data_IF_712494489727
#
_entry.id   IF_712494489727
#
_cell.length_a   1.000
_cell.length_b   1.000
_cell.length_c   1.000
_cell.angle_alpha   90.00
_cell.angle_beta   90.00
_cell.angle_gamma   90.00
#
_symmetry.space_group_name_H-M   'P 1'
#
loop_
_entity.id
_entity.type
_entity.pdbx_description
1 polymer ?
#
# COMPACT_ATOMS: atom_id res chain seq x y z
N UNK A 1 -28.24 2.87 12.68
CA UNK A 1 -27.70 1.38 12.25
C UNK A 1 -27.07 1.56 10.78
N UNK A 2 -25.85 1.88 10.80
CA UNK A 2 -25.63 1.53 9.37
C UNK A 2 -24.72 0.61 8.94
N UNK A 3 -24.93 -0.47 8.61
CA UNK A 3 -24.41 -1.61 8.33
C UNK A 3 -22.84 -1.21 7.66
N UNK A 4 -22.07 -1.68 8.53
CA UNK A 4 -20.75 -2.03 7.92
C UNK A 4 -20.90 -2.73 6.25
N UNK A 5 -20.71 -2.14 5.56
CA UNK A 5 -20.31 -2.97 4.14
C UNK A 5 -19.39 -3.77 4.16
N UNK A 6 -19.77 -5.18 4.41
CA UNK A 6 -18.67 -6.24 4.67
C UNK A 6 -17.99 -6.17 3.16
N UNK A 7 -17.08 -5.57 2.86
CA UNK A 7 -15.88 -4.93 2.04
C UNK A 7 -15.08 -6.14 2.25
N UNK A 8 -14.05 -6.63 1.66
CA UNK A 8 -12.24 -7.38 1.62
C UNK A 8 -11.72 -6.36 1.18
N UNK A 9 -10.69 -6.14 1.67
CA UNK A 9 -9.54 -5.71 0.66
C UNK A 9 -7.96 -6.40 1.18
N UNK A 10 -6.98 -5.79 0.55
CA UNK A 10 -5.78 -6.43 0.77
C UNK A 10 -6.00 -8.02 -0.21
N UNK A 11 -5.21 -9.27 0.57
CA UNK A 11 -4.38 -10.17 -0.09
C UNK A 11 -3.26 -10.29 -1.06
N UNK A 12 -2.39 -11.75 -0.97
CA UNK A 12 -1.70 -11.78 -1.74
C UNK A 12 -1.68 -11.21 -3.53
N UNK A 13 -0.67 -10.49 -4.18
CA UNK A 13 -0.57 -10.36 -5.57
C UNK A 13 1.01 -10.87 -5.99
N UNK A 14 0.40 -11.28 -6.47
CA UNK A 14 1.41 -12.42 -7.18
C UNK A 14 1.56 -12.66 -8.87
N UNK A 15 1.27 -11.04 -9.38
CA UNK A 15 1.84 -10.80 -10.70
C UNK A 15 3.00 -9.80 -10.82
N UNK A 16 3.34 -9.47 -12.09
CA UNK A 16 4.27 -8.98 -12.18
C UNK A 16 4.29 -7.37 -11.99
N UNK A 17 3.05 -7.02 -12.20
CA UNK A 17 2.45 -6.10 -11.97
C UNK A 17 1.02 -5.97 -11.28
N UNK A 18 0.72 -4.76 -11.06
CA UNK A 18 -0.84 -4.64 -10.72
C UNK A 18 -1.20 -3.17 -9.87
N UNK A 19 -2.43 -3.10 -9.32
CA UNK A 19 -2.72 -1.69 -8.84
C UNK A 19 -3.40 -2.00 -7.44
N UNK A 20 -3.25 -0.97 -6.35
CA UNK A 20 -3.78 -1.65 -5.32
C UNK A 20 -4.77 0.31 -4.90
N UNK A 21 -5.88 -0.38 -4.32
CA UNK A 21 -6.68 1.09 -4.04
C UNK A 21 -7.25 0.89 -2.59
N UNK A 22 -7.26 1.78 -2.19
CA UNK A 22 -8.57 1.63 -0.76
C UNK A 22 -9.96 1.36 -1.56
N UNK A 23 -10.45 0.57 -0.21
CA UNK A 23 -11.97 0.38 -0.92
C UNK A 23 -12.75 1.68 -1.48
N UNK A 24 -13.36 1.47 -1.64
CA UNK A 24 -14.52 2.21 -2.70
C UNK A 24 -14.15 3.50 -3.06
N UNK A 25 -12.79 3.57 -3.88
CA UNK A 25 -11.97 4.57 -4.65
C UNK A 25 -12.45 4.26 -5.83
N UNK A 26 -12.38 5.66 -6.44
CA UNK A 26 -12.02 6.99 -6.01
C UNK A 26 -13.40 7.77 -5.17
N UNK A 27 -14.40 6.50 -4.90
CA UNK A 27 -15.43 6.97 -3.82
C UNK A 27 -14.51 6.92 -2.24
N UNK A 28 -14.78 7.97 -0.87
CA UNK A 28 -14.06 7.66 0.12
C UNK A 28 -13.57 6.29 0.90
N UNK A 29 -12.95 5.90 1.33
CA UNK A 29 -12.71 4.68 2.57
C UNK A 29 -13.52 4.90 3.22
N UNK A 30 -13.71 3.20 3.95
CA UNK A 30 -14.78 3.33 5.18
C UNK A 30 -14.17 3.25 6.33
N UNK A 31 -14.28 4.06 7.58
CA UNK A 31 -13.99 3.82 8.66
C UNK A 31 -13.51 2.95 9.41
N UNK A 32 -12.54 2.71 9.92
CA UNK A 32 -11.58 1.29 10.28
C UNK A 32 -11.47 0.31 9.53
N UNK A 33 -10.97 0.78 8.51
CA UNK A 33 -10.44 -0.04 7.17
C UNK A 33 -8.96 -0.17 8.09
N UNK A 34 -8.87 -1.28 7.44
CA UNK A 34 -7.71 -2.52 7.80
C UNK A 34 -7.31 -3.35 6.81
N UNK A 35 -6.43 -3.06 5.90
CA UNK A 35 -5.65 -3.81 4.50
C UNK A 35 -5.02 -3.97 4.28
N UNK A 36 -4.42 -5.21 3.96
CA UNK A 36 -3.24 -5.77 3.76
C UNK A 36 -2.99 -6.74 2.71
N UNK A 37 -1.45 -5.95 1.92
CA UNK A 37 -1.55 -6.60 0.64
C UNK A 37 -0.35 -7.17 0.74
N UNK A 38 0.09 -8.09 0.61
CA UNK A 38 1.33 -9.00 0.30
C UNK A 38 2.00 -9.24 -1.19
N UNK A 39 3.12 -8.21 -1.49
CA UNK A 39 3.06 -8.59 -3.10
C UNK A 39 4.05 -9.25 -2.87
N UNK A 40 4.39 -10.47 -3.95
CA UNK A 40 5.31 -11.59 -4.34
C UNK A 40 6.16 -11.18 -5.65
N UNK A 41 6.60 -10.97 -6.08
CA UNK A 41 7.50 -11.45 -7.56
C UNK A 41 8.35 -12.47 -7.90
N UNK A 42 8.83 -12.73 -9.10
CA UNK A 42 9.47 -13.92 -9.11
C UNK A 42 10.97 -13.76 -8.28
N UNK A 43 11.81 -14.50 -7.56
CA UNK A 43 12.77 -13.84 -6.85
C UNK A 43 13.91 -12.91 -7.35
N UNK A 44 14.47 -13.11 -8.74
CA UNK A 44 15.39 -12.61 -9.68
C UNK A 44 14.68 -10.71 -9.83
N UNK A 45 13.68 -10.53 -9.31
CA UNK A 45 13.14 -9.10 -9.13
C UNK A 45 13.05 -8.85 -7.69
N UNK A 46 12.86 -7.33 -7.73
CA UNK A 46 12.69 -6.38 -6.75
C UNK A 46 10.87 -5.57 -7.23
N UNK A 47 9.87 -5.15 -6.36
CA UNK A 47 8.77 -4.32 -6.02
C UNK A 47 9.33 -2.95 -6.25
N UNK A 48 8.48 -2.30 -6.89
CA UNK A 48 8.50 -0.74 -6.85
C UNK A 48 7.11 -0.67 -7.11
N UNK A 49 6.87 0.69 -6.41
CA UNK A 49 5.55 0.86 -5.74
C UNK A 49 5.16 2.24 -6.24
N UNK A 50 4.77 2.56 -6.69
CA UNK A 50 4.34 4.07 -7.06
C UNK A 50 2.77 4.17 -6.74
N UNK A 51 2.74 5.30 -5.76
CA UNK A 51 1.64 5.97 -5.63
C UNK A 51 0.85 7.15 -6.51
N UNK A 52 -0.73 6.99 -7.05
CA UNK A 52 -0.52 8.06 -7.86
C UNK A 52 -1.35 9.28 -7.32
N UNK A 53 -2.16 8.85 -6.70
CA UNK A 53 -3.41 9.61 -5.95
C UNK A 53 -3.09 9.30 -3.83
N UNK A 54 -2.95 10.07 -3.34
CA UNK A 54 -3.38 10.15 -1.82
C UNK A 54 -4.02 11.13 -0.92
N UNK A 55 -5.07 11.09 -0.65
CA UNK A 55 -6.09 11.87 0.12
C UNK A 55 -6.89 11.30 1.16
N UNK A 56 -5.84 11.34 2.52
CA UNK A 56 -6.17 10.99 3.85
C UNK A 56 -6.24 11.82 5.08
N UNK A 57 -6.68 11.06 5.90
CA UNK A 57 -6.72 12.47 7.28
C UNK A 57 -5.44 12.99 7.19
N UNK A 58 -4.68 14.22 7.03
CA UNK A 58 -3.22 14.17 7.09
C UNK A 58 -2.63 14.41 8.09
N UNK A 59 -1.71 15.55 8.24
CA UNK A 59 -0.66 16.20 9.52
C UNK A 59 0.34 14.84 9.74
N UNK A 60 0.70 14.21 10.81
CA UNK A 60 1.59 13.38 10.74
C UNK A 60 1.44 11.95 10.47
N UNK A 61 0.60 11.34 9.79
CA UNK A 61 0.13 10.20 9.75
C UNK A 61 -0.67 9.53 10.61
N UNK A 62 -0.71 9.71 12.11
CA UNK A 62 -1.19 9.17 13.56
C UNK A 62 -2.63 8.71 13.05
N UNK A 63 -3.21 9.07 12.46
CA UNK A 63 -4.81 8.41 12.56
C UNK A 63 -5.04 7.43 11.35
N UNK A 64 -4.65 7.83 9.76
CA UNK A 64 -5.44 6.90 8.99
C UNK A 64 -3.52 7.22 8.35
N UNK A 65 -3.33 6.41 7.46
CA UNK A 65 -2.20 5.70 7.04
C UNK A 65 -1.77 4.48 5.88
N UNK A 66 -1.00 4.66 4.77
CA UNK A 66 0.01 3.69 4.06
C UNK A 66 0.90 3.83 4.63
N UNK A 67 1.44 2.09 5.68
CA UNK A 67 2.62 2.15 5.61
C UNK A 67 3.57 0.99 4.87
N UNK A 68 4.72 1.11 4.21
CA UNK A 68 4.89 -0.15 3.47
C UNK A 68 6.29 -0.40 3.77
N UNK A 69 6.66 -1.92 3.59
CA UNK A 69 7.20 -2.82 4.63
C UNK A 69 8.21 -3.33 3.78
N UNK A 70 9.78 -3.78 4.18
CA UNK A 70 10.21 -4.34 3.15
C UNK A 70 10.71 -5.50 3.03
N UNK A 71 9.62 -6.38 2.61
CA UNK A 71 9.20 -7.58 3.18
C UNK A 71 8.22 -8.47 3.30
N UNK A 72 7.97 -9.31 3.61
CA UNK A 72 6.06 -10.72 3.79
C UNK A 72 5.82 -10.01 4.90
N UNK A 73 6.26 -9.40 6.00
CA UNK A 73 5.25 -9.30 7.22
C UNK A 73 5.33 -7.38 7.69
N UNK A 74 4.58 -7.42 8.46
CA UNK A 74 4.78 -6.15 9.13
C UNK A 74 5.22 -5.71 10.42
N UNK A 75 6.41 -6.66 10.25
CA UNK A 75 7.33 -6.64 10.94
C UNK A 75 9.19 -6.29 10.14
N UNK A 76 8.53 -6.48 8.74
CA UNK A 76 9.80 -5.99 8.17
C UNK A 76 10.09 -4.41 8.34
N UNK A 77 11.28 -4.18 7.75
CA UNK A 77 11.91 -2.71 7.57
C UNK A 77 10.61 -1.89 7.33
N UNK A 78 10.73 -1.01 7.81
CA UNK A 78 10.15 0.27 7.37
C UNK A 78 10.04 1.04 5.85
N UNK A 79 9.78 0.68 5.00
CA UNK A 79 10.01 2.01 3.76
C UNK A 79 9.80 3.36 3.73
N UNK A 80 8.53 3.17 4.12
CA UNK A 80 7.64 4.62 4.49
C UNK A 80 6.42 4.41 5.34
N UNK A 81 5.97 6.01 5.28
CA UNK A 81 4.70 6.21 6.35
C UNK A 81 4.06 7.16 5.40
N UNK A 82 2.71 7.00 4.78
CA UNK A 82 1.90 8.10 4.29
C UNK A 82 0.93 8.46 4.23
N UNK A 83 0.02 9.58 4.31
CA UNK A 83 -0.82 9.53 4.29
C UNK A 83 -1.89 10.77 3.67
N UNK A 84 -1.04 11.58 2.95
CA UNK A 84 -1.58 12.59 2.34
C UNK A 84 0.14 13.79 2.09
N UNK A 85 -0.16 14.11 0.87
CA UNK A 85 0.89 15.11 0.39
C UNK A 85 1.15 14.47 -1.06
N UNK A 86 2.88 14.82 -1.02
CA UNK A 86 3.64 14.41 -2.41
C UNK A 86 3.49 12.86 -2.84
N UNK A 87 3.14 12.31 -4.19
CA UNK A 87 3.63 11.51 -5.22
C UNK A 87 5.05 10.50 -4.36
N UNK A 88 4.71 9.41 -3.71
CA UNK A 88 5.68 8.45 -3.33
C UNK A 88 6.23 7.80 -4.12
N UNK A 89 7.47 7.07 -4.55
CA UNK A 89 7.77 5.78 -4.88
C UNK A 89 8.82 5.10 -3.95
N UNK A 90 8.39 3.33 -4.01
CA UNK A 90 9.09 2.85 -2.84
C UNK A 90 9.85 1.68 -4.00
N UNK A 91 10.51 1.27 -3.55
CA UNK A 91 11.88 -0.10 -4.07
C UNK A 91 11.71 -0.91 -2.67
N UNK A 92 11.71 -2.16 -3.02
CA UNK A 92 12.07 -3.41 -2.08
C UNK A 92 13.42 -3.73 -2.24
N UNK A 93 13.73 -4.32 -1.27
CA UNK A 93 15.44 -4.83 -1.41
C UNK A 93 15.04 -6.21 -2.10
N UNK A 94 14.22 -7.06 -1.95
CA UNK A 94 13.54 -8.33 -2.36
C UNK A 94 12.31 -8.59 -3.08
N UNK A 95 11.97 -9.55 -3.33
CA UNK A 95 10.90 -9.94 -4.50
C UNK A 95 9.61 -9.85 -3.25
N UNK A 96 9.32 -9.25 -2.27
CA UNK A 96 8.17 -9.36 -1.49
C UNK A 96 8.43 -8.00 -0.60
N UNK A 97 7.26 -7.20 -0.61
CA UNK A 97 6.76 -6.20 -0.11
C UNK A 97 5.48 -6.22 0.66
N UNK A 98 4.86 -5.63 1.31
CA UNK A 98 4.05 -5.66 2.54
C UNK A 98 3.26 -4.11 2.44
N UNK A 99 2.14 -3.65 1.88
CA UNK A 99 1.28 -2.31 2.49
C UNK A 99 0.52 -2.93 3.15
N UNK A 100 0.61 -2.00 3.99
CA UNK A 100 -1.28 -2.23 4.74
C UNK A 100 -1.59 -0.46 5.33
N UNK A 101 -2.65 -0.55 4.70
CA UNK A 101 -3.82 0.51 5.13
C UNK A 101 -4.07 -0.05 6.04
N UNK A 102 -4.46 1.52 6.84
CA UNK A 102 -5.55 1.51 7.87
C UNK A 102 -5.95 3.27 8.45
N UNK A 103 -7.44 2.72 8.55
CA UNK A 103 -7.94 4.24 8.83
C UNK A 103 -8.22 4.16 10.15
N UNK A 104 -8.96 5.17 10.98
CA UNK A 104 -9.75 5.40 12.26
C UNK A 104 -11.21 5.15 12.12
N UNK A 105 -11.68 5.51 13.02
CA UNK A 105 -13.14 5.96 13.25
C UNK A 105 -13.60 7.46 12.97
N UNK A 106 -13.12 7.66 12.32
CA UNK A 106 -13.25 9.50 12.25
C UNK A 106 -12.92 10.07 11.09
N UNK A 107 -13.76 10.52 10.25
CA UNK A 107 -13.65 11.37 8.95
C UNK A 107 -12.61 10.77 7.60
N UNK A 108 -13.50 10.02 6.58
CA UNK A 108 -12.76 9.39 5.31
C UNK A 108 -12.73 10.56 4.82
N UNK A 109 -11.96 9.88 3.72
CA UNK A 109 -11.71 10.89 2.62
C UNK A 109 -11.17 10.25 1.40
N UNK A 110 -10.88 10.38 -0.18
CA UNK A 110 -10.74 9.68 -1.05
C UNK A 110 -10.04 8.25 -1.18
N UNK A 111 -8.90 7.98 0.13
CA UNK A 111 -7.81 7.17 -0.10
C UNK A 111 -6.88 7.89 -0.87
N UNK A 112 -6.37 6.42 -1.34
CA UNK A 112 -5.20 6.08 -2.63
C UNK A 112 -5.41 5.30 -3.91
N UNK A 113 -4.27 5.47 -4.88
CA UNK A 113 -4.19 4.46 -6.01
C UNK A 113 -2.76 4.12 -6.03
N UNK A 114 -2.29 3.25 -6.13
CA UNK A 114 -0.97 2.69 -6.20
C UNK A 114 -0.80 1.51 -7.55
N UNK A 115 -0.01 1.72 -8.02
CA UNK A 115 0.59 1.02 -9.22
C UNK A 115 1.82 0.31 -8.65
N UNK A 116 2.02 -0.84 -8.28
CA UNK A 116 3.51 -1.65 -8.62
C UNK A 116 3.84 -2.36 -9.75
N UNK A 117 5.43 -2.68 -9.67
CA UNK A 117 5.75 -3.24 -11.13
C UNK A 117 6.78 -4.04 -10.67
N UNK A 118 7.07 -5.16 -10.69
CA UNK A 118 8.42 -5.69 -10.76
C UNK A 118 9.87 -5.37 -11.43
N UNK A 119 10.45 -5.22 -10.95
CA UNK A 119 12.07 -4.60 -11.80
C UNK A 119 13.10 -5.56 -11.33
N UNK A 120 14.09 -5.99 -12.63
CA UNK A 120 14.87 -6.51 -11.92
C UNK A 120 15.87 -6.45 -10.82
N UNK A 121 16.38 -7.32 -10.03
CA UNK A 121 17.58 -6.89 -8.63
C UNK A 121 18.78 -6.51 -9.59
N UNK A 122 18.87 -6.59 -10.45
CA UNK A 122 20.77 -6.50 -11.47
C UNK A 122 20.75 -7.43 -10.48
N UNK A 123 21.89 -7.96 -11.86
CA UNK A 123 22.81 -9.04 -11.53
C UNK A 123 24.38 -7.81 -11.64
N UNK A 124 24.91 -7.53 -10.69
CA UNK A 124 25.95 -6.50 -10.45
C UNK A 124 26.54 -5.94 -12.24
N UNK A 125 26.43 -5.28 -12.33
CA UNK A 125 27.68 -4.59 -13.31
C UNK A 125 28.57 -5.06 -13.12
N UNK A 126 29.50 -5.77 -13.12
CA UNK A 126 30.60 -6.59 -13.16
C UNK A 126 31.64 -5.77 -13.89
#
# INVERSE_FOLDING_TARGET
FFSAANYSCGGLLSYISGTLQSPFYPGNYPDNADCVWEIQVTSNFRVTLTFRDIQMQGGRCLSDYVEIYDGPLRTSPLLGKICSGSLHTYTSSSNLMTVHFHSNSRYTYRGFQADYYSVPADQSTS
#
